data_IF_541516639084
#
_entry.id   IF_541516639084
#
_cell.length_a   1.000
_cell.length_b   1.000
_cell.length_c   1.000
_cell.angle_alpha   90.00
_cell.angle_beta   90.00
_cell.angle_gamma   90.00
#
_symmetry.space_group_name_H-M   'P 1'
#
loop_
_entity.id
_entity.type
_entity.pdbx_description
1 polymer ?
#
# COMPACT_ATOMS: atom_id res chain seq x y z
N UNK A 1 -10.59 -22.95 -10.36
CA UNK A 1 -9.76 -23.83 -9.39
C UNK A 1 -9.85 -22.85 -8.46
N UNK A 2 -10.69 -23.31 -7.13
CA UNK A 2 -10.40 -22.65 -6.21
C UNK A 2 -8.99 -22.77 -5.12
N UNK A 3 -8.84 -21.33 -4.85
CA UNK A 3 -7.27 -20.91 -4.05
C UNK A 3 -7.28 -21.49 -3.32
N UNK A 4 -5.30 -22.39 -2.68
CA UNK A 4 -5.98 -22.94 -1.36
C UNK A 4 -5.77 -21.98 -0.19
N UNK A 5 -5.07 -20.25 -1.02
CA UNK A 5 -5.41 -18.93 0.89
C UNK A 5 -5.69 -17.96 -0.57
N UNK A 6 -5.83 -16.88 -0.36
CA UNK A 6 -6.27 -15.60 -0.54
C UNK A 6 -6.89 -14.48 0.11
N UNK A 7 -5.57 -13.97 0.51
CA UNK A 7 -5.28 -12.86 1.82
C UNK A 7 -6.08 -11.41 0.68
N UNK A 8 -6.33 -11.74 -0.05
CA UNK A 8 -7.87 -10.56 -0.62
C UNK A 8 -8.88 -10.94 -0.32
N UNK A 9 -9.47 -12.11 -0.44
CA UNK A 9 -10.70 -12.64 -0.28
C UNK A 9 -11.27 -12.65 1.18
N UNK A 10 -12.47 -11.76 1.36
CA UNK A 10 -12.78 -12.31 3.04
C UNK A 10 -13.18 -13.42 3.75
N UNK A 11 -13.74 -14.21 2.44
CA UNK A 11 -13.79 -15.94 2.77
C UNK A 11 -12.41 -16.80 3.22
N UNK A 12 -11.26 -15.62 3.18
CA UNK A 12 -9.84 -16.55 3.90
C UNK A 12 -9.24 -15.84 4.98
N UNK A 13 -9.42 -14.23 5.12
CA UNK A 13 -9.31 -13.49 5.99
C UNK A 13 -10.13 -12.42 6.26
N UNK A 14 -10.91 -12.47 7.21
CA UNK A 14 -11.84 -11.66 8.09
C UNK A 14 -11.18 -11.10 9.41
N UNK A 15 -10.99 -9.64 9.09
CA UNK A 15 -11.41 -8.75 8.57
C UNK A 15 -10.57 -8.51 7.64
N UNK A 16 -11.09 -8.10 6.66
CA UNK A 16 -9.86 -7.61 5.55
C UNK A 16 -8.63 -6.69 5.33
N UNK A 17 -7.41 -6.40 5.21
CA UNK A 17 -6.66 -5.48 5.46
C UNK A 17 -5.92 -5.19 6.59
N UNK A 18 -5.50 -4.49 7.35
CA UNK A 18 -5.06 -4.68 8.68
C UNK A 18 -5.75 -4.31 9.74
N UNK A 19 -5.91 -4.66 10.95
CA UNK A 19 -6.76 -4.91 11.67
C UNK A 19 -6.44 -4.34 13.18
N UNK A 20 -7.36 -3.94 14.28
CA UNK A 20 -7.45 -3.13 15.03
C UNK A 20 -6.90 -4.70 16.30
N UNK A 21 -5.80 -3.66 17.27
CA UNK A 21 -5.36 -4.58 18.36
C UNK A 21 -6.25 -5.32 19.24
N UNK A 22 -6.51 -6.51 19.44
CA UNK A 22 -7.45 -7.05 20.45
C UNK A 22 -8.78 -7.17 19.48
N UNK A 23 -8.66 -7.21 18.64
CA UNK A 23 -9.98 -7.35 17.53
C UNK A 23 -9.50 -8.87 17.00
N UNK A 24 -10.37 -9.70 16.74
CA UNK A 24 -10.41 -11.21 16.57
C UNK A 24 -9.98 -10.84 14.45
N UNK A 25 -9.44 -11.64 14.29
CA UNK A 25 -8.89 -11.99 13.09
C UNK A 25 -8.79 -13.51 12.58
N UNK A 26 -10.07 -13.89 11.71
CA UNK A 26 -10.07 -14.93 11.33
C UNK A 26 -9.30 -15.40 9.52
N UNK A 27 -9.03 -16.55 9.66
CA UNK A 27 -8.07 -16.91 8.89
C UNK A 27 -8.81 -18.58 8.49
N UNK A 28 -8.93 -18.58 7.55
CA UNK A 28 -9.45 -19.84 6.53
C UNK A 28 -8.57 -20.68 5.34
N UNK A 29 -8.05 -21.70 5.25
CA UNK A 29 -7.48 -22.08 4.04
C UNK A 29 -8.84 -23.55 3.20
N UNK A 30 -8.10 -23.30 2.04
CA UNK A 30 -8.93 -24.52 1.22
C UNK A 30 -7.46 -25.75 1.14
N UNK A 31 -7.93 -27.03 1.65
CA UNK A 31 -7.10 -27.91 1.28
C UNK A 31 -7.63 -28.84 0.09
N UNK A 32 -7.80 -28.97 -1.03
CA UNK A 32 -8.10 -30.04 -2.50
C UNK A 32 -8.04 -31.26 -1.27
N UNK A 33 -8.90 -32.34 -1.54
CA UNK A 33 -8.88 -33.70 -1.87
C UNK A 33 -7.78 -34.61 -1.86
N UNK A 34 -6.79 -34.10 -3.04
CA UNK A 34 -5.71 -34.46 -3.55
C UNK A 34 -4.17 -34.42 -2.88
N UNK A 35 -4.40 -33.19 -1.47
CA UNK A 35 -3.24 -33.28 -0.87
C UNK A 35 -4.09 -33.91 0.33
N UNK A 36 -3.64 -35.02 0.70
CA UNK A 36 -4.05 -36.05 2.74
C UNK A 36 -3.07 -35.06 2.92
N UNK A 37 -4.14 -34.78 4.58
CA UNK A 37 -2.94 -34.12 5.66
C UNK A 37 -3.05 -35.50 6.63
N UNK A 38 -1.74 -35.60 7.48
CA UNK A 38 -1.60 -36.36 8.16
C UNK A 38 -1.93 -35.70 9.56
N UNK A 39 -1.68 -34.57 9.96
CA UNK A 39 -2.88 -33.77 11.18
C UNK A 39 -2.99 -32.33 10.41
N UNK A 40 -3.87 -31.77 11.69
CA UNK A 40 -4.75 -30.53 11.41
C UNK A 40 -3.33 -29.30 11.04
N UNK A 41 -3.99 -28.40 9.90
CA UNK A 41 -2.97 -27.31 9.65
C UNK A 41 -2.52 -26.69 10.68
N UNK A 42 -1.64 -25.85 10.58
CA UNK A 42 -1.44 -24.67 11.36
C UNK A 42 -1.22 -23.13 11.04
N UNK A 43 -1.97 -22.32 11.51
CA UNK A 43 -0.90 -21.12 10.92
C UNK A 43 -0.06 -20.82 12.11
N UNK A 44 1.29 -20.08 11.47
CA UNK A 44 1.86 -19.73 12.13
C UNK A 44 2.44 -18.44 12.30
N UNK A 45 2.19 -17.70 13.35
CA UNK A 45 2.27 -15.94 13.22
C UNK A 45 3.89 -15.31 14.07
N UNK A 46 4.09 -14.85 13.85
CA UNK A 46 5.46 -14.14 14.84
C UNK A 46 5.72 -12.56 14.29
N UNK A 47 6.35 -11.55 15.07
CA UNK A 47 6.85 -10.39 14.90
C UNK A 47 8.27 -10.20 14.56
N UNK A 48 8.97 -9.47 13.81
CA UNK A 48 10.18 -9.19 13.86
C UNK A 48 10.91 -9.28 14.98
N UNK A 49 11.88 -10.58 15.70
CA UNK A 49 12.59 -10.22 16.72
C UNK A 49 11.60 -11.40 17.94
N UNK A 50 10.70 -11.82 17.70
CA UNK A 50 9.77 -12.96 18.60
C UNK A 50 9.61 -14.00 17.82
N UNK A 51 9.18 -14.93 18.95
CA UNK A 51 9.28 -16.44 18.57
C UNK A 51 7.97 -16.47 17.92
N UNK A 52 7.81 -17.54 17.21
CA UNK A 52 6.37 -17.90 16.11
C UNK A 52 5.43 -18.72 17.18
N UNK A 53 4.57 -18.32 16.57
CA UNK A 53 3.11 -18.92 17.36
C UNK A 53 2.50 -19.70 16.58
N UNK A 54 2.16 -20.99 17.17
CA UNK A 54 1.17 -22.09 16.20
C UNK A 54 0.08 -22.09 16.74
N UNK A 55 -0.68 -21.85 15.66
CA UNK A 55 -2.25 -22.32 15.57
C UNK A 55 -2.74 -23.06 15.31
N UNK A 56 -3.23 -24.40 15.39
CA UNK A 56 -3.73 -25.37 14.73
C UNK A 56 -5.54 -24.71 14.26
N UNK A 57 -5.55 -25.28 13.11
CA UNK A 57 -6.56 -24.79 12.41
C UNK A 57 -7.59 -25.92 12.69
N UNK A 58 -9.18 -25.85 12.65
CA UNK A 58 -9.71 -27.03 12.53
C UNK A 58 -11.04 -26.81 11.20
N UNK A 59 -11.28 -28.31 11.03
CA UNK A 59 -11.98 -28.21 9.61
C UNK A 59 -13.35 -27.95 10.05
N UNK A 60 -13.68 -26.76 8.92
CA UNK A 60 -15.09 -25.89 9.12
C UNK A 60 -16.33 -26.53 8.20
N UNK A 61 -15.39 -26.96 6.94
CA UNK A 61 -16.75 -27.08 6.20
C UNK A 61 -15.92 -28.20 5.45
N UNK A 62 -16.76 -29.66 5.08
CA UNK A 62 -16.67 -30.53 4.17
C UNK A 62 -16.94 -30.54 2.88
N UNK A 63 -15.83 -31.06 1.78
CA UNK A 63 -16.59 -30.48 0.45
C UNK A 63 -16.12 -31.55 -0.82
N UNK A 64 -17.03 -31.32 -1.53
CA UNK A 64 -16.06 -32.82 -2.41
C UNK A 64 -15.17 -32.36 -3.12
N UNK A 65 -14.31 -31.37 -3.58
CA UNK A 65 -13.17 -31.23 -4.11
C UNK A 65 -12.15 -30.75 -2.87
N UNK A 66 -12.35 -30.65 -1.69
CA UNK A 66 -11.46 -30.44 -0.52
C UNK A 66 -12.28 -29.52 0.71
N UNK A 67 -11.26 -29.57 1.50
CA UNK A 67 -11.86 -29.25 3.15
C UNK A 67 -11.55 -28.09 3.41
N UNK A 68 -12.63 -26.88 3.66
CA UNK A 68 -12.02 -25.87 4.62
C UNK A 68 -11.71 -25.87 5.92
N UNK A 69 -10.33 -25.61 6.51
CA UNK A 69 -9.77 -24.99 7.76
C UNK A 69 -9.82 -23.64 7.97
N UNK A 70 -10.13 -23.56 9.64
CA UNK A 70 -10.42 -21.82 10.41
C UNK A 70 -9.69 -22.16 11.21
N UNK A 71 -9.00 -21.01 11.68
CA UNK A 71 -8.84 -20.75 13.06
C UNK A 71 -8.56 -19.18 13.14
N UNK A 72 -9.19 -18.80 14.67
CA UNK A 72 -9.07 -17.41 14.83
C UNK A 72 -8.01 -16.87 15.48
N UNK A 73 -7.62 -15.55 15.70
CA UNK A 73 -6.01 -15.01 16.22
C UNK A 73 -6.42 -13.17 16.63
N UNK A 74 -6.39 -13.30 17.81
CA UNK A 74 -6.97 -12.30 18.31
C UNK A 74 -4.83 -11.12 18.90
N UNK A 75 -5.01 -10.19 17.96
CA UNK A 75 -3.66 -9.93 18.61
C UNK A 75 -3.37 -9.03 19.14
N UNK A 76 -2.62 -9.38 20.64
CA UNK A 76 -2.03 -8.65 22.13
C UNK A 76 -1.34 -7.05 21.56
N UNK A 77 -0.93 -7.11 20.45
CA UNK A 77 0.49 -5.76 20.11
C UNK A 77 0.27 -5.54 18.69
N UNK A 78 0.13 -4.10 18.60
CA UNK A 78 0.58 -3.47 17.33
C UNK A 78 1.84 -3.70 16.62
N UNK A 79 1.56 -3.52 15.01
CA UNK A 79 3.04 -3.33 14.16
C UNK A 79 2.94 -4.84 13.46
N UNK A 80 3.62 -4.49 12.87
CA UNK A 80 3.63 -6.05 11.47
C UNK A 80 3.66 -6.95 12.14
N UNK A 81 2.67 -8.08 11.66
CA UNK A 81 3.00 -9.63 11.73
C UNK A 81 3.15 -10.46 10.99
N UNK A 82 4.27 -11.09 10.60
CA UNK A 82 4.37 -12.35 9.67
C UNK A 82 3.58 -13.75 9.78
N UNK A 83 2.92 -14.24 8.63
CA UNK A 83 2.58 -14.98 8.86
C UNK A 83 2.59 -16.11 7.60
N UNK A 84 2.54 -17.46 7.83
CA UNK A 84 2.59 -18.51 6.64
C UNK A 84 1.45 -19.88 7.26
N UNK A 85 1.07 -20.76 6.36
CA UNK A 85 0.26 -21.58 6.82
C UNK A 85 1.20 -22.98 6.93
N UNK A 86 0.98 -23.94 7.28
CA UNK A 86 2.50 -25.26 7.54
C UNK A 86 1.49 -26.60 7.87
N UNK A 87 1.64 -27.33 6.68
CA UNK A 87 0.66 -28.83 7.49
C UNK A 87 1.77 -30.07 6.85
N UNK A 88 1.32 -31.09 7.44
CA UNK A 88 2.03 -32.56 6.97
C UNK A 88 1.28 -33.24 6.17
N UNK A 89 2.15 -33.86 4.56
CA UNK A 89 1.15 -34.81 4.00
C UNK A 89 2.50 -35.25 3.15
N UNK A 90 1.94 -37.02 3.87
CA UNK A 90 2.74 -38.07 3.67
C UNK A 90 4.15 -38.07 4.46
N UNK A 91 4.20 -37.78 5.69
CA UNK A 91 5.25 -37.27 6.58
C UNK A 91 6.13 -36.52 6.40
N UNK A 92 5.65 -35.78 5.51
CA UNK A 92 6.67 -34.00 4.47
C UNK A 92 5.97 -33.51 5.03
N UNK A 93 6.48 -31.74 6.20
CA UNK A 93 6.28 -30.81 6.67
C UNK A 93 6.58 -30.04 5.09
N UNK A 94 4.85 -29.53 4.73
CA UNK A 94 4.66 -28.49 3.88
C UNK A 94 4.42 -27.25 3.98
N UNK A 95 4.63 -25.69 3.43
CA UNK A 95 3.68 -24.84 4.07
C UNK A 95 3.17 -23.73 2.75
N UNK A 96 2.50 -23.08 3.19
CA UNK A 96 1.72 -22.78 2.40
C UNK A 96 2.13 -20.92 2.40
N UNK A 97 2.38 -20.20 1.30
CA UNK A 97 3.13 -19.17 1.34
C UNK A 97 2.93 -17.98 0.48
N UNK A 98 2.85 -17.10 0.14
CA UNK A 98 2.60 -16.16 -0.47
C UNK A 98 3.58 -16.25 -1.77
N UNK A 99 3.08 -16.00 -3.09
CA UNK A 99 3.51 -15.93 -4.02
C UNK A 99 2.54 -14.27 -4.75
N UNK A 100 2.89 -14.16 -5.60
CA UNK A 100 2.15 -13.55 -6.85
C UNK A 100 1.22 -12.09 -6.27
N UNK A 101 1.58 -11.54 -5.32
CA UNK A 101 0.90 -10.52 -4.59
C UNK A 101 -0.09 -10.86 -3.83
N UNK A 102 -0.96 -11.97 -3.35
CA UNK A 102 -2.07 -12.38 -2.29
C UNK A 102 -2.34 -13.67 -2.16
N UNK A 103 -1.74 -14.17 -3.13
CA UNK A 103 -2.25 -15.92 -3.75
C UNK A 103 -1.46 -16.82 -2.45
N UNK A 104 -1.59 -18.09 -1.97
CA UNK A 104 -1.06 -18.82 -1.37
C UNK A 104 -0.72 -19.71 -2.15
N UNK A 105 0.64 -20.16 -2.14
CA UNK A 105 0.91 -21.32 -3.29
C UNK A 105 1.72 -22.52 -2.66
N UNK A 106 2.32 -23.66 -2.21
CA UNK A 106 2.96 -24.70 -2.03
C UNK A 106 4.37 -24.75 -2.21
N UNK A 107 4.45 -23.77 -3.29
CA UNK A 107 5.82 -23.95 -3.91
C UNK A 107 6.51 -22.99 -2.89
N UNK A 108 7.66 -22.14 -3.08
CA UNK A 108 8.79 -21.41 -2.23
C UNK A 108 8.12 -19.82 -2.70
N UNK A 109 8.14 -19.10 -1.71
CA UNK A 109 7.14 -17.66 -1.42
C UNK A 109 7.93 -17.06 -0.14
N UNK A 110 7.26 -16.14 -0.09
CA UNK A 110 7.27 -14.81 0.76
C UNK A 110 5.83 -15.25 1.67
N UNK A 111 6.52 -15.14 2.98
CA UNK A 111 5.66 -14.55 4.10
C UNK A 111 4.18 -13.56 3.66
N UNK A 112 3.22 -13.77 4.70
CA UNK A 112 1.83 -12.83 4.31
C UNK A 112 2.21 -11.79 5.27
N UNK A 113 1.52 -10.62 5.01
CA UNK A 113 1.61 -9.87 6.14
C UNK A 113 0.67 -9.42 6.90
N UNK A 114 0.14 -8.92 8.29
CA UNK A 114 -0.72 -8.37 9.02
C UNK A 114 -0.56 -7.76 9.84
N UNK A 115 -1.21 -6.41 9.07
CA UNK A 115 -0.65 -5.01 9.95
C UNK A 115 -1.92 -4.84 11.04
N UNK A 116 -1.34 -4.96 12.16
CA UNK A 116 -2.29 -4.43 13.39
C UNK A 116 -2.14 -3.03 14.39
N UNK A 117 -2.90 -2.45 13.82
CA UNK A 117 -2.35 -0.82 14.36
C UNK A 117 -3.31 -0.42 15.86
N UNK A 118 -3.00 0.24 16.46
CA UNK A 118 -3.61 0.82 17.54
C UNK A 118 -5.17 0.98 18.03
N UNK A 119 -5.83 0.36 18.97
CA UNK A 119 -7.30 0.43 18.87
C UNK A 119 -8.08 1.48 18.96
N UNK A 120 -6.65 2.83 19.39
CA UNK A 120 -7.34 4.32 19.01
C UNK A 120 -6.92 5.13 18.12
N UNK A 121 -6.17 4.14 17.27
CA UNK A 121 -5.91 5.02 15.90
C UNK A 121 -7.13 5.19 14.75
N UNK A 122 -7.36 6.74 14.67
CA UNK A 122 -8.30 7.36 13.75
C UNK A 122 -7.84 8.02 12.37
N UNK A 123 -8.23 8.09 11.00
CA UNK A 123 -7.99 8.59 10.61
C UNK A 123 -8.68 9.72 10.59
N UNK A 124 -8.20 11.42 10.26
CA UNK A 124 -9.45 12.25 10.11
C UNK A 124 -10.55 12.18 8.82
N UNK A 125 -11.86 12.76 9.48
CA UNK A 125 -13.22 12.40 9.00
C UNK A 125 -12.73 12.80 7.37
N UNK A 126 -12.11 14.13 7.13
CA UNK A 126 -12.09 14.85 6.04
C UNK A 126 -11.67 13.97 4.74
N UNK A 127 -10.63 13.16 5.50
CA UNK A 127 -10.51 11.81 3.99
C UNK A 127 -10.85 11.04 3.77
N UNK A 128 -11.86 10.69 4.49
CA UNK A 128 -12.71 9.50 4.74
C UNK A 128 -13.78 9.70 3.07
N UNK A 129 -13.87 8.87 1.75
CA UNK A 129 -14.52 9.01 1.05
C UNK A 129 -14.10 10.73 0.10
N UNK A 130 -13.33 11.04 0.96
CA UNK A 130 -12.64 12.48 0.23
C UNK A 130 -11.51 12.16 -1.63
N UNK A 131 -11.52 13.36 -1.69
CA UNK A 131 -10.92 13.58 -3.17
C UNK A 131 -9.68 14.03 -2.39
N UNK A 132 -8.54 13.44 -2.76
CA UNK A 132 -7.34 14.29 -2.26
C UNK A 132 -6.70 14.30 -3.77
N UNK A 133 -6.65 16.00 -4.10
CA UNK A 133 -5.83 16.12 -5.46
C UNK A 133 -4.24 16.83 -4.89
N UNK A 134 -3.18 16.13 -5.98
CA UNK A 134 -1.76 16.16 -6.02
C UNK A 134 -1.48 17.43 -7.21
N UNK A 135 -0.75 18.51 -6.64
CA UNK A 135 -0.60 19.77 -7.10
C UNK A 135 0.90 19.63 -7.27
N UNK A 136 1.18 19.70 -8.63
CA UNK A 136 2.87 20.69 -8.89
C UNK A 136 3.00 21.98 -9.29
N UNK A 137 2.89 22.51 -8.08
CA UNK A 137 2.95 24.29 -8.33
C UNK A 137 3.39 24.88 -9.26
N UNK A 138 4.60 24.59 -9.92
CA UNK A 138 5.48 25.25 -10.96
C UNK A 138 4.39 25.19 -12.56
N UNK A 139 3.89 24.18 -12.47
CA UNK A 139 3.14 23.21 -13.49
C UNK A 139 1.39 23.47 -13.76
N UNK A 140 0.93 23.94 -12.78
CA UNK A 140 -0.66 24.07 -12.27
C UNK A 140 -1.30 25.20 -12.52
N UNK A 141 -0.92 26.64 -12.05
CA UNK A 141 -1.19 27.75 -12.40
C UNK A 141 -0.66 29.02 -12.31
N UNK A 142 -0.97 29.73 -13.15
CA UNK A 142 0.20 31.24 -13.28
C UNK A 142 -0.88 32.15 -12.55
N UNK A 143 -0.18 33.27 -11.50
CA UNK A 143 -0.90 34.13 -11.03
C UNK A 143 -0.64 35.73 -11.65
N UNK A 144 0.25 35.35 -13.14
CA UNK A 144 0.48 36.68 -13.44
C UNK A 144 1.64 37.95 -12.58
N UNK A 145 2.01 37.22 -11.53
CA UNK A 145 2.80 37.91 -11.11
C UNK A 145 4.25 38.15 -10.79
N UNK A 146 4.97 38.68 -11.17
CA UNK A 146 6.29 39.19 -11.63
C UNK A 146 7.29 38.91 -10.36
N UNK A 147 7.83 37.61 -10.00
CA UNK A 147 8.24 37.21 -9.41
C UNK A 147 9.94 37.50 -9.12
N UNK A 148 10.13 38.53 -8.13
CA UNK A 148 11.50 39.38 -7.95
C UNK A 148 12.68 38.59 -7.43
N UNK A 149 14.04 38.32 -7.95
CA UNK A 149 14.76 37.68 -6.96
C UNK A 149 14.97 35.96 -7.53
N UNK A 150 14.71 36.09 -8.55
CA UNK A 150 15.02 34.79 -9.29
C UNK A 150 16.56 33.86 -9.39
N UNK A 151 16.70 33.00 -8.49
CA UNK A 151 18.14 32.92 -8.79
C UNK A 151 18.68 32.76 -10.46
N UNK A 152 19.66 32.92 -10.87
CA UNK A 152 20.18 32.88 -11.82
C UNK A 152 20.18 31.42 -13.03
N UNK A 153 20.38 30.67 -12.05
CA UNK A 153 20.91 29.88 -12.49
C UNK A 153 18.85 28.50 -12.92
N UNK A 154 18.61 29.51 -12.95
CA UNK A 154 16.56 28.98 -12.86
C UNK A 154 16.55 29.01 -14.41
N UNK A 155 15.93 28.43 -15.46
CA UNK A 155 15.38 28.76 -16.70
C UNK A 155 13.79 29.01 -16.28
N UNK A 156 13.69 30.43 -16.68
CA UNK A 156 11.93 30.59 -16.47
C UNK A 156 11.51 30.38 -18.16
N UNK A 157 10.37 29.96 -18.08
CA UNK A 157 9.61 29.46 -19.33
C UNK A 157 8.81 30.58 -19.71
N UNK A 158 8.64 30.51 -20.88
CA UNK A 158 7.58 31.73 -21.28
C UNK A 158 6.24 30.73 -22.18
N UNK A 159 6.62 29.65 -22.73
CA UNK A 159 6.27 28.69 -23.50
C UNK A 159 5.38 27.55 -22.08
N UNK A 160 4.53 28.25 -21.69
CA UNK A 160 3.64 27.35 -20.95
C UNK A 160 2.96 26.30 -21.17
N UNK A 161 3.07 25.76 -23.02
CA UNK A 161 2.19 24.89 -23.14
C UNK A 161 3.70 23.91 -23.81
N UNK A 162 4.81 24.16 -23.49
CA UNK A 162 6.09 23.62 -24.01
C UNK A 162 6.86 22.26 -23.06
N UNK A 163 7.04 21.58 -23.76
CA UNK A 163 7.85 20.22 -23.44
C UNK A 163 8.43 20.86 -22.35
N UNK A 164 8.86 19.86 -21.27
CA UNK A 164 10.22 20.35 -20.09
C UNK A 164 11.48 19.83 -20.68
N UNK A 165 12.70 20.47 -19.78
CA UNK A 165 14.06 20.06 -20.44
C UNK A 165 14.29 18.55 -19.93
N UNK A 166 14.14 17.62 -20.40
CA UNK A 166 14.07 15.85 -20.08
C UNK A 166 15.24 15.66 -20.70
N UNK A 167 15.80 16.20 -21.60
CA UNK A 167 16.93 15.87 -22.90
C UNK A 167 18.68 15.73 -21.57
N UNK A 168 19.13 14.67 -21.02
CA UNK A 168 20.40 15.19 -20.72
C UNK A 168 21.58 16.14 -21.57
N UNK A 169 22.58 16.82 -20.91
CA UNK A 169 23.16 17.66 -21.46
C UNK A 169 24.74 16.33 -22.22
N UNK A 170 25.31 17.36 -22.50
CA UNK A 170 26.34 16.38 -23.31
C UNK A 170 27.51 15.89 -22.11
N UNK A 171 27.35 15.61 -20.98
CA UNK A 171 27.80 15.32 -19.89
C UNK A 171 26.74 13.94 -19.35
N UNK A 172 25.81 13.81 -19.94
CA UNK A 172 24.71 13.32 -19.38
C UNK A 172 23.99 13.32 -17.89
N UNK A 173 24.06 14.57 -18.14
CA UNK A 173 23.34 15.61 -16.88
C UNK A 173 21.78 15.85 -17.32
N UNK A 174 21.00 15.79 -16.55
CA UNK A 174 19.33 16.46 -16.47
C UNK A 174 19.40 17.40 -15.48
N UNK A 175 19.52 18.53 -15.60
CA UNK A 175 19.26 19.49 -15.35
C UNK A 175 17.77 19.93 -13.79
N UNK A 176 17.21 19.72 -14.73
CA UNK A 176 15.80 19.74 -14.27
C UNK A 176 15.28 21.12 -13.10
N UNK A 177 16.17 22.65 -13.95
CA UNK A 177 15.91 23.67 -13.93
C UNK A 177 15.22 24.73 -14.58
N UNK A 178 14.30 24.29 -15.70
CA UNK A 178 13.62 24.81 -16.31
C UNK A 178 11.60 24.45 -15.05
N UNK A 179 11.15 26.21 -15.46
CA UNK A 179 10.16 26.45 -14.60
C UNK A 179 9.13 27.10 -15.31
N UNK A 180 8.16 26.84 -15.35
CA UNK A 180 6.90 27.29 -15.83
C UNK A 180 6.70 28.62 -15.51
N UNK A 181 6.65 28.68 -14.09
CA UNK A 181 6.12 29.89 -13.45
C UNK A 181 4.91 29.75 -12.75
N UNK A 182 4.10 28.33 -12.60
CA UNK A 182 2.73 28.26 -11.86
C UNK A 182 3.66 28.80 -10.52
N UNK A 183 2.58 28.90 -9.03
CA UNK A 183 2.60 29.54 -8.25
C UNK A 183 1.81 29.54 -7.06
N UNK A 184 1.86 29.69 -5.78
CA UNK A 184 1.17 29.48 -4.78
C UNK A 184 -0.69 30.17 -5.12
N UNK A 185 -0.22 31.67 -5.58
CA UNK A 185 -1.11 32.75 -5.65
C UNK A 185 -2.50 32.12 -7.37
N UNK A 186 -1.31 31.48 -7.85
CA UNK A 186 -2.59 30.42 -9.53
C UNK A 186 -3.32 29.81 -8.90
N UNK A 187 -2.55 28.84 -7.71
CA UNK A 187 -3.55 27.54 -7.17
C UNK A 187 -4.29 28.37 -6.19
N UNK A 188 -3.89 29.58 -5.72
CA UNK A 188 -5.37 29.97 -4.66
C UNK A 188 -6.50 30.43 -5.86
N UNK A 189 -6.13 30.78 -6.79
CA UNK A 189 -6.98 31.64 -7.58
C UNK A 189 -8.14 30.52 -8.47
N UNK A 190 -7.46 28.96 -8.07
CA UNK A 190 -8.21 27.97 -8.88
C UNK A 190 -8.96 27.15 -7.77
N UNK A 191 -9.00 27.79 -6.44
CA UNK A 191 -9.64 26.88 -5.15
C UNK A 191 -10.77 26.48 -5.79
N UNK A 192 -11.90 27.44 -6.14
CA UNK A 192 -13.45 27.12 -6.89
C UNK A 192 -13.61 26.33 -7.25
N UNK A 193 -12.78 25.80 -8.54
CA UNK A 193 -12.62 24.75 -9.32
C UNK A 193 -12.15 23.76 -8.72
N UNK A 194 -11.20 24.18 -8.16
CA UNK A 194 -11.10 22.58 -7.53
C UNK A 194 -11.89 21.75 -6.17
N UNK A 195 -12.94 23.48 -5.35
CA UNK A 195 -13.63 22.81 -4.99
C UNK A 195 -15.43 22.13 -5.49
N UNK A 196 -15.63 22.63 -6.81
CA UNK A 196 -16.54 22.28 -7.57
C UNK A 196 -16.21 20.89 -8.02
N UNK A 197 -15.00 20.71 -8.75
CA UNK A 197 -14.64 19.09 -8.90
C UNK A 197 -14.61 18.61 -7.57
N UNK A 198 -14.85 18.33 -6.58
CA UNK A 198 -15.50 18.06 -5.20
C UNK A 198 -13.97 17.47 -4.32
N UNK A 199 -12.81 18.04 -4.49
CA UNK A 199 -12.01 18.35 -3.54
C UNK A 199 -11.85 18.83 -2.56
N UNK A 200 -11.36 17.16 -1.78
CA UNK A 200 -11.66 17.65 0.07
C UNK A 200 -9.89 18.01 0.55
N UNK A 201 -9.16 18.04 0.47
CA UNK A 201 -7.95 17.94 0.41
C UNK A 201 -6.72 18.40 -1.01
N UNK A 202 -6.03 19.08 -0.60
CA UNK A 202 -4.73 19.68 -1.74
C UNK A 202 -3.98 18.93 -0.97
N UNK A 203 -2.93 18.07 -1.48
CA UNK A 203 -1.55 17.58 -1.31
C UNK A 203 -0.68 18.51 -2.86
N UNK A 204 0.38 19.44 -1.83
CA UNK A 204 1.17 19.98 -2.84
C UNK A 204 2.42 19.30 -2.78
N UNK A 205 3.20 19.20 -4.02
CA UNK A 205 4.25 18.86 -4.27
C UNK A 205 5.07 20.12 -3.53
N UNK A 206 6.78 19.49 -3.48
CA UNK A 206 7.86 20.53 -2.50
C UNK A 206 7.41 21.80 -3.14
N UNK A 207 7.15 23.34 -1.97
CA UNK A 207 6.87 24.39 -2.18
C UNK A 207 8.59 24.77 -1.94
N UNK A 208 9.01 24.55 -1.09
CA UNK A 208 10.29 25.78 -0.66
C UNK A 208 11.24 26.28 -1.62
N UNK A 209 12.01 27.07 -1.71
CA UNK A 209 13.29 26.92 -2.54
C UNK A 209 14.07 26.25 -2.63
N UNK A 210 14.36 26.03 -4.23
CA UNK A 210 15.42 24.57 -4.63
C UNK A 210 16.03 25.07 -5.39
N UNK A 211 17.01 24.24 -6.25
CA UNK A 211 17.77 24.74 -7.31
C UNK A 211 16.80 23.85 -8.39
N UNK A 212 15.95 22.91 -8.21
CA UNK A 212 15.43 21.97 -8.96
C UNK A 212 13.79 22.38 -8.92
N UNK A 213 13.32 22.31 -10.29
CA UNK A 213 12.18 22.34 -10.33
C UNK A 213 11.09 21.21 -9.69
N UNK A 214 11.26 20.34 -9.18
CA UNK A 214 10.99 18.88 -8.46
C UNK A 214 10.93 19.71 -6.50
N UNK A 215 11.99 20.23 -6.64
CA UNK A 215 12.08 21.04 -5.44
C UNK A 215 12.05 20.33 -3.88
N UNK A 216 13.25 18.67 -4.00
CA UNK A 216 13.07 17.80 -3.64
C UNK A 216 14.60 18.20 -3.02
N UNK A 217 15.72 18.58 -3.39
CA UNK A 217 17.21 18.76 -2.85
C UNK A 217 17.46 20.73 -2.30
#
# INVERSE_FOLDING_TARGET
MQPIYDSWDESYKQPFGAVARRSECIFSIFMPKDIPLDYLPVLVLFRTGFRERFLTMNRVEERPDGDLYQVSFTPGFSGVHYYYFAFTSHGVRRYIKRRDGHYGTLEDGDLFQLTVYGKTFETPDFLKGGVMYQIFPDRFCKSGKVHENVPTDRVLRDDWDGLPYYKPDANGHVWNNDYFGGDLEGIRSKLDYLQDLGVTCIYLNPIFESHENHRYN
#
